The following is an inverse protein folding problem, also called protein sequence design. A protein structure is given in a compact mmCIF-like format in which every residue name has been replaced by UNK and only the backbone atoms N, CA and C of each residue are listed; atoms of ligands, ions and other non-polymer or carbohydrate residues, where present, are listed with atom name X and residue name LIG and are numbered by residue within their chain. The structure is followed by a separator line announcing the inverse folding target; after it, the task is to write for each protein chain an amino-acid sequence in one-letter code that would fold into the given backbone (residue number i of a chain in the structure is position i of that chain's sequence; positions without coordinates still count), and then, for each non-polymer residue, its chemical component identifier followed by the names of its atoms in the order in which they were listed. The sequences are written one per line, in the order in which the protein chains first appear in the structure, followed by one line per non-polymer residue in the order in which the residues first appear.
data_IF_378650216669
#
_entry.id   IF_378650216669
#
_cell.length_a   1.000
_cell.length_b   1.000
_cell.length_c   1.000
_cell.angle_alpha   90.00
_cell.angle_beta   90.00
_cell.angle_gamma   90.00
#
_symmetry.space_group_name_H-M   'P 1'
#
loop_
_entity.id
_entity.type
_entity.pdbx_description
1 polymer ?
#
# COMPACT_ATOMS: atom_id res chain seq x y z
N UNK A 1 27.84 92.86 -25.10
CA UNK A 1 26.61 92.28 -25.98
C UNK A 1 25.65 90.95 -25.59
N UNK A 2 25.05 91.39 -24.94
CA UNK A 2 23.68 90.04 -24.27
C UNK A 2 22.89 89.54 -25.17
N UNK A 3 22.34 88.40 -25.26
CA UNK A 3 21.52 87.64 -25.98
C UNK A 3 20.86 86.42 -24.85
N UNK A 4 19.59 87.35 -24.57
CA UNK A 4 18.95 86.74 -23.75
C UNK A 4 18.11 85.11 -24.55
N UNK A 5 18.10 84.23 -23.69
CA UNK A 5 16.75 83.30 -24.20
C UNK A 5 16.25 83.33 -23.16
N UNK A 6 14.53 83.14 -23.81
CA UNK A 6 13.86 82.58 -23.08
C UNK A 6 13.57 80.97 -22.77
N UNK A 7 13.11 80.52 -21.33
CA UNK A 7 13.03 79.13 -21.09
C UNK A 7 11.34 78.82 -21.09
N UNK A 8 10.90 78.34 -22.27
CA UNK A 8 9.70 78.05 -22.05
C UNK A 8 9.62 76.32 -21.26
N UNK A 9 8.86 76.74 -19.84
CA UNK A 9 8.38 75.46 -18.94
C UNK A 9 7.29 74.63 -19.22
N UNK A 10 7.17 73.54 -20.32
CA UNK A 10 6.30 72.39 -20.70
C UNK A 10 6.10 71.60 -19.69
N UNK A 11 4.94 71.68 -18.84
CA UNK A 11 4.33 71.02 -18.27
C UNK A 11 3.97 69.51 -18.57
N UNK A 12 4.69 68.45 -18.61
CA UNK A 12 4.34 67.37 -19.09
C UNK A 12 3.40 66.45 -17.75
N UNK A 13 2.37 66.35 -18.42
CA UNK A 13 1.05 65.56 -17.43
C UNK A 13 1.28 64.05 -17.37
N UNK A 14 2.13 63.38 -16.77
CA UNK A 14 2.32 61.85 -16.54
C UNK A 14 0.76 61.43 -16.10
N UNK A 15 0.47 60.43 -16.81
CA UNK A 15 -0.96 59.80 -16.78
C UNK A 15 -0.58 58.60 -16.14
N UNK A 16 -0.27 57.91 -14.71
CA UNK A 16 -0.50 56.96 -14.57
C UNK A 16 -1.51 55.83 -14.52
N UNK A 17 -1.53 55.12 -15.76
CA UNK A 17 -2.22 54.01 -15.61
C UNK A 17 -1.93 53.11 -14.83
N UNK A 18 -2.56 52.84 -13.59
CA UNK A 18 -2.61 51.80 -12.76
C UNK A 18 -2.97 50.16 -13.42
N UNK A 19 -2.38 49.39 -13.66
CA UNK A 19 -2.52 48.21 -14.01
C UNK A 19 -2.81 47.46 -12.76
N UNK A 20 -4.46 47.33 -12.39
CA UNK A 20 -4.61 46.48 -11.49
C UNK A 20 -4.62 45.14 -12.20
N UNK A 21 -3.32 44.27 -11.71
CA UNK A 21 -3.02 42.90 -11.91
C UNK A 21 -4.39 42.10 -10.77
N UNK A 22 -5.50 42.17 -11.67
CA UNK A 22 -5.96 40.72 -11.03
C UNK A 22 -5.13 39.60 -11.02
N UNK A 23 -5.00 39.37 -9.76
CA UNK A 23 -4.12 38.19 -9.43
C UNK A 23 -5.33 37.36 -9.66
N UNK A 24 -5.42 36.59 -10.76
CA UNK A 24 -6.03 35.28 -10.46
C UNK A 24 -5.35 34.02 -9.53
N UNK A 25 -5.78 34.32 -8.36
CA UNK A 25 -5.25 32.87 -7.46
C UNK A 25 -5.67 31.94 -8.62
N UNK A 26 -4.94 31.67 -8.95
CA UNK A 26 -5.05 29.83 -9.04
C UNK A 26 -5.28 29.04 -8.26
N UNK A 27 -6.82 28.70 -8.29
CA UNK A 27 -7.22 27.90 -6.90
C UNK A 27 -6.09 26.73 -7.66
N UNK A 28 -5.59 25.69 -6.71
CA UNK A 28 -5.18 24.47 -7.18
C UNK A 28 -6.30 23.64 -7.88
N UNK A 29 -6.25 23.58 -9.17
CA UNK A 29 -7.37 22.69 -9.75
C UNK A 29 -7.70 21.05 -8.39
N UNK A 30 -9.06 20.89 -8.19
CA UNK A 30 -9.01 20.04 -7.34
C UNK A 30 -9.11 19.28 -8.51
N UNK A 31 -7.69 18.48 -8.75
CA UNK A 31 -7.79 17.36 -9.98
C UNK A 31 -9.09 16.07 -10.04
N UNK A 32 -9.92 16.35 -9.45
CA UNK A 32 -11.14 15.38 -9.25
C UNK A 32 -10.92 14.31 -8.33
N UNK A 33 -9.99 14.55 -7.65
CA UNK A 33 -9.63 13.07 -6.60
C UNK A 33 -10.39 13.07 -5.69
N UNK A 34 -11.02 12.04 -5.51
CA UNK A 34 -11.98 10.77 -4.56
C UNK A 34 -11.20 10.34 -3.78
N UNK A 35 -11.93 10.53 -2.34
CA UNK A 35 -11.27 10.16 -1.16
C UNK A 35 -12.26 8.55 -0.90
N UNK A 36 -11.57 7.73 -0.50
CA UNK A 36 -11.46 6.16 -0.20
C UNK A 36 -11.07 5.67 1.23
N UNK A 37 -12.31 5.03 1.52
CA UNK A 37 -12.03 4.84 3.10
C UNK A 37 -11.53 3.13 2.97
N UNK A 38 -10.62 2.44 3.28
CA UNK A 38 -10.48 1.19 2.75
C UNK A 38 -9.88 0.56 4.50
N UNK A 39 -10.88 -0.50 4.77
CA UNK A 39 -11.10 -1.50 5.61
C UNK A 39 -10.38 -2.98 5.41
N UNK A 40 -9.31 -3.58 6.02
CA UNK A 40 -8.78 -4.59 5.93
C UNK A 40 -9.39 -5.46 7.16
N UNK A 41 -9.90 -6.66 6.70
CA UNK A 41 -10.42 -7.54 7.77
C UNK A 41 -10.09 -8.82 7.83
N UNK A 42 -9.20 -9.31 8.65
CA UNK A 42 -8.35 -10.56 8.93
C UNK A 42 -9.13 -11.83 9.23
N UNK A 43 -9.78 -12.88 8.30
CA UNK A 43 -10.13 -13.77 7.93
C UNK A 43 -9.65 -15.18 8.72
N UNK A 44 -8.44 -14.65 9.31
CA UNK A 44 -7.82 -16.13 9.64
C UNK A 44 -7.40 -16.18 10.90
N UNK A 45 -7.56 -17.48 11.04
CA UNK A 45 -6.87 -17.71 13.08
C UNK A 45 -5.38 -18.15 13.05
N UNK A 46 -4.81 -18.63 11.92
CA UNK A 46 -3.48 -18.80 12.24
C UNK A 46 -2.73 -18.05 11.47
N UNK A 47 -2.82 -16.97 10.52
CA UNK A 47 -2.39 -15.68 10.02
C UNK A 47 -2.27 -14.11 10.55
N UNK A 48 -1.51 -13.63 11.58
CA UNK A 48 -1.37 -12.46 11.46
C UNK A 48 -0.58 -11.76 10.20
N UNK A 49 -1.06 -10.45 9.70
CA UNK A 49 -0.60 -9.72 8.85
C UNK A 49 0.48 -8.74 9.33
N UNK A 50 1.42 -8.38 8.31
CA UNK A 50 2.38 -7.49 8.57
C UNK A 50 2.32 -5.92 8.41
N UNK A 51 2.68 -4.99 8.78
CA UNK A 51 2.86 -3.88 8.19
C UNK A 51 2.95 -4.19 6.43
N UNK A 52 2.64 -3.59 5.60
CA UNK A 52 2.65 -3.13 4.38
C UNK A 52 2.49 -1.88 3.52
N UNK A 53 1.48 -1.90 2.08
CA UNK A 53 1.37 -0.86 1.48
C UNK A 53 0.29 -1.09 0.74
N UNK A 54 -0.59 0.48 0.07
CA UNK A 54 -1.19 0.29 -0.10
C UNK A 54 -1.39 1.57 -1.64
N UNK A 55 -1.56 1.48 -2.78
CA UNK A 55 -1.42 2.45 -3.52
C UNK A 55 -2.45 2.48 -4.46
N UNK A 56 -3.04 3.75 -4.92
CA UNK A 56 -3.72 4.23 -5.69
C UNK A 56 -2.71 3.93 -7.37
N UNK A 57 -3.65 3.76 -8.28
CA UNK A 57 -2.90 3.95 -9.56
C UNK A 57 -3.30 3.89 -11.06
N UNK A 58 -2.45 4.32 -12.01
CA UNK A 58 -3.45 4.01 -13.45
C UNK A 58 -3.24 2.66 -13.23
N UNK A 59 -4.52 2.21 -14.63
CA UNK A 59 -4.69 1.25 -14.52
C UNK A 59 -3.56 -0.05 -15.33
N UNK A 60 -2.63 0.48 -15.74
CA UNK A 60 -1.43 0.10 -16.40
C UNK A 60 -0.17 -0.13 -15.75
N UNK A 61 -0.35 0.34 -14.14
CA UNK A 61 0.35 -0.04 -13.10
C UNK A 61 -0.57 -1.17 -12.04
N UNK A 62 0.51 -1.68 -11.41
CA UNK A 62 -0.17 -2.49 -10.41
C UNK A 62 1.42 -2.81 -8.95
N UNK A 63 0.70 -3.01 -8.47
CA UNK A 63 1.91 -3.10 -6.98
C UNK A 63 2.76 -5.26 -6.98
N UNK A 64 1.81 -5.68 -7.76
CA UNK A 64 2.31 -7.17 -8.04
C UNK A 64 0.91 -7.48 -8.52
N UNK A 65 1.12 -8.85 -9.86
CA UNK A 65 0.61 -9.62 -10.28
C UNK A 65 0.99 -11.16 -9.93
N UNK A 66 -0.35 -11.77 -10.41
CA UNK A 66 -0.22 -13.21 -10.26
C UNK A 66 0.15 -13.83 -12.09
N UNK A 67 1.64 -14.45 -11.53
CA UNK A 67 2.51 -15.10 -12.73
C UNK A 67 3.59 -14.30 -13.30
N UNK A 68 3.64 -13.07 -12.33
CA UNK A 68 4.69 -12.48 -12.28
C UNK A 68 5.92 -12.62 -11.33
N UNK A 69 7.43 -12.53 -11.69
CA UNK A 69 8.28 -12.46 -10.74
C UNK A 69 8.10 -10.98 -9.45
N UNK A 70 7.98 -11.82 -8.39
CA UNK A 70 7.92 -10.61 -7.49
C UNK A 70 8.98 -9.24 -7.34
N UNK A 71 8.47 -8.24 -7.07
CA UNK A 71 9.69 -7.30 -7.38
C UNK A 71 9.96 -6.76 -5.81
N UNK A 72 11.30 -6.32 -5.74
CA UNK A 72 12.09 -6.25 -4.15
C UNK A 72 11.50 -5.75 -3.37
N UNK A 73 10.15 -5.17 -3.51
CA UNK A 73 9.55 -4.39 -2.86
C UNK A 73 8.02 -5.56 -1.83
N UNK A 74 7.77 -6.29 -3.20
CA UNK A 74 7.07 -7.33 -2.68
C UNK A 74 7.58 -8.51 -2.02
N UNK A 75 8.71 -9.11 -2.50
CA UNK A 75 9.83 -9.65 -1.92
C UNK A 75 10.09 -9.49 -0.37
N UNK A 76 10.71 -8.12 0.02
CA UNK A 76 11.24 -7.86 1.71
C UNK A 76 9.38 -7.33 2.37
N UNK A 77 8.25 -7.31 1.83
CA UNK A 77 7.26 -7.40 2.60
C UNK A 77 6.78 -8.88 2.47
N UNK A 78 6.40 -9.92 1.98
CA UNK A 78 6.55 -11.33 2.11
C UNK A 78 7.30 -12.03 2.75
N UNK A 79 9.10 -11.73 2.91
CA UNK A 79 9.96 -12.46 3.72
C UNK A 79 9.78 -11.75 4.97
N UNK A 80 9.87 -10.55 5.01
CA UNK A 80 10.32 -9.81 6.16
C UNK A 80 8.99 -9.03 7.07
N UNK A 81 8.35 -8.40 6.31
CA UNK A 81 6.86 -8.00 6.26
C UNK A 81 7.46 -5.92 6.74
N UNK A 82 8.67 -5.98 5.99
CA UNK A 82 9.11 -5.22 5.45
C UNK A 82 8.55 -3.80 4.42
N UNK A 83 7.67 -3.22 4.62
CA UNK A 83 7.17 -2.54 3.84
C UNK A 83 7.96 -1.24 2.93
N UNK A 84 8.77 -0.91 4.20
CA UNK A 84 9.84 0.38 3.62
C UNK A 84 9.90 0.15 2.10
N UNK A 85 10.75 -0.51 1.54
CA UNK A 85 11.36 -0.73 0.42
C UNK A 85 9.66 -0.41 -0.61
N UNK A 86 8.94 -1.02 -0.48
CA UNK A 86 7.47 -0.95 -1.38
C UNK A 86 7.23 0.46 -1.46
N UNK A 87 7.01 0.93 -0.25
CA UNK A 87 6.60 2.33 -0.09
C UNK A 87 7.64 3.46 -0.77
N UNK A 88 8.55 3.49 -0.19
CA UNK A 88 9.81 4.20 -1.26
C UNK A 88 9.58 3.73 -3.15
N UNK A 89 9.25 2.95 -3.40
CA UNK A 89 8.99 2.37 -4.60
C UNK A 89 7.80 3.29 -5.18
N UNK A 90 6.48 2.77 -4.49
CA UNK A 90 5.60 3.33 -4.43
C UNK A 90 5.45 4.64 -4.82
N UNK A 91 5.87 5.63 -3.67
CA UNK A 91 6.17 7.00 -3.95
C UNK A 91 7.29 7.61 -5.04
N UNK A 92 8.36 6.79 -5.78
CA UNK A 92 9.02 6.95 -6.98
C UNK A 92 8.25 7.24 -7.68
N UNK A 93 7.43 6.17 -7.94
CA UNK A 93 6.90 5.55 -9.37
C UNK A 93 5.91 6.60 -9.82
N UNK A 94 6.18 6.78 -11.20
CA UNK A 94 5.48 7.44 -12.16
C UNK A 94 3.90 6.69 -12.39
N UNK A 95 2.78 7.79 -12.32
CA UNK A 95 1.44 6.68 -12.36
C UNK A 95 0.60 6.20 -11.17
N UNK A 96 1.26 6.89 -9.87
CA UNK A 96 0.55 6.03 -8.86
C UNK A 96 -0.14 7.31 -8.84
N UNK A 97 -1.42 7.72 -7.96
CA UNK A 97 -2.10 8.84 -7.34
C UNK A 97 -1.59 9.27 -6.03
N UNK A 98 -1.84 7.70 -5.05
CA UNK A 98 -1.55 7.86 -3.78
C UNK A 98 -0.76 6.82 -3.41
N UNK A 99 -0.19 6.75 -2.01
CA UNK A 99 0.32 5.37 -1.39
C UNK A 99 0.32 5.90 -0.20
N UNK A 100 -0.21 4.90 0.75
CA UNK A 100 -0.35 4.58 1.86
C UNK A 100 0.45 4.04 3.13
N UNK A 101 1.36 4.43 3.74
CA UNK A 101 1.94 2.98 4.50
C UNK A 101 1.37 2.68 5.95
N UNK A 102 0.87 1.45 5.47
CA UNK A 102 0.12 0.53 6.69
C UNK A 102 1.32 -0.04 7.60
N UNK A 103 1.51 1.10 8.57
CA UNK A 103 2.52 1.33 9.84
C UNK A 103 2.84 0.30 10.70
N UNK A 104 1.59 -1.04 11.06
CA UNK A 104 1.34 -2.17 11.61
C UNK A 104 0.55 -3.38 11.57
N UNK A 105 0.91 -4.05 12.23
CA UNK A 105 0.55 -5.67 11.78
C UNK A 105 -1.20 -5.44 12.30
N UNK A 106 -1.43 -6.32 11.56
CA UNK A 106 -3.40 -6.63 11.77
C UNK A 106 -3.39 -8.26 12.14
N UNK A 107 -4.25 -8.33 13.61
CA UNK A 107 -3.85 -9.45 14.31
C UNK A 107 -4.63 -10.34 14.00
N UNK A 108 -4.55 -11.72 13.90
CA UNK A 108 -5.63 -12.67 13.88
C UNK A 108 -7.16 -12.65 13.78
N UNK A 109 -8.36 -13.13 13.41
CA UNK A 109 -9.52 -12.90 13.32
C UNK A 109 -10.02 -13.25 14.87
N UNK A 110 -10.50 -12.57 15.33
CA UNK A 110 -11.20 -12.28 16.84
C UNK A 110 -10.14 -11.98 18.04
N UNK A 111 -8.58 -11.79 17.25
CA UNK A 111 -7.87 -11.46 18.61
C UNK A 111 -7.35 -9.90 18.68
N UNK A 112 -6.88 -9.73 19.75
CA UNK A 112 -6.29 -8.29 19.89
C UNK A 112 -4.62 -8.30 20.63
N UNK A 113 -3.74 -7.98 20.66
CA UNK A 113 -2.54 -7.49 20.97
C UNK A 113 -2.13 -6.30 21.07
N UNK A 114 -2.12 -5.72 22.40
CA UNK A 114 -1.80 -4.66 22.42
C UNK A 114 -3.04 -3.72 22.15
N UNK A 115 -2.37 -2.73 20.96
CA UNK A 115 -3.08 -1.62 20.60
C UNK A 115 -3.50 -1.98 18.89
N UNK A 116 -3.62 -3.33 18.89
CA UNK A 116 -3.39 -4.00 17.19
C UNK A 116 -4.95 -4.48 17.43
N UNK A 117 -5.67 -4.94 16.22
CA UNK A 117 -6.79 -5.73 15.95
C UNK A 117 -6.65 -6.23 14.77
N UNK A 118 -7.40 -7.27 14.56
CA UNK A 118 -8.19 -7.82 13.39
C UNK A 118 -8.69 -6.99 11.98
N UNK A 119 -8.87 -5.92 12.44
CA UNK A 119 -9.06 -4.84 11.65
C UNK A 119 -7.94 -3.62 11.48
N UNK A 120 -8.03 -2.95 10.35
CA UNK A 120 -7.25 -1.77 10.08
C UNK A 120 -7.84 -1.10 9.04
N UNK A 121 -8.05 -0.03 9.57
CA UNK A 121 -8.53 1.35 8.76
C UNK A 121 -8.11 2.29 8.40
N UNK A 122 -7.64 3.17 7.02
CA UNK A 122 -7.44 3.49 6.53
C UNK A 122 -8.39 4.66 4.98
N UNK A 123 -7.29 6.41 4.85
CA UNK A 123 -7.90 6.84 3.37
C UNK A 123 -6.75 6.76 2.43
N UNK A 124 -7.82 6.76 1.57
CA UNK A 124 -6.69 6.80 0.42
C UNK A 124 -7.26 7.77 -0.69
N UNK A 125 -6.57 8.40 -1.65
CA UNK A 125 -6.82 9.65 -2.57
C UNK A 125 -6.87 8.47 -3.84
N UNK A 126 -7.97 9.02 -4.71
CA UNK A 126 -7.57 8.22 -6.23
C UNK A 126 -7.96 9.21 -7.55
N UNK A 127 -7.77 9.17 -8.56
CA UNK A 127 -8.41 9.85 -9.73
C UNK A 127 -9.63 8.93 -10.48
N UNK A 128 -10.53 9.48 -11.25
CA UNK A 128 -11.58 8.80 -11.59
C UNK A 128 -10.33 7.82 -12.52
N UNK A 129 -11.13 6.52 -12.19
CA UNK A 129 -10.61 4.70 -13.33
C UNK A 129 -9.21 4.40 -12.83
N UNK A 130 -8.80 5.24 -11.34
CA UNK A 130 -7.45 4.19 -10.89
C UNK A 130 -8.04 3.05 -10.02
N UNK A 131 -6.94 2.36 -9.83
CA UNK A 131 -7.35 0.81 -9.32
C UNK A 131 -6.32 1.30 -7.94
N UNK A 132 -6.72 -0.03 -7.45
CA UNK A 132 -6.38 0.05 -5.68
C UNK A 132 -5.42 -1.33 -6.14
N UNK A 133 -4.30 -1.27 -5.53
CA UNK A 133 -3.62 -2.49 -5.23
C UNK A 133 -3.10 -2.74 -3.76
N UNK A 134 -3.08 -3.48 -3.07
CA UNK A 134 -2.46 -3.26 -1.43
C UNK A 134 -1.78 -5.08 -0.96
N UNK A 135 -0.13 -5.04 -0.69
CA UNK A 135 0.27 -6.28 0.40
C UNK A 135 0.72 -5.87 1.38
N UNK A 136 0.01 -7.07 2.20
CA UNK A 136 0.71 -7.68 3.53
C UNK A 136 1.11 -8.99 3.43
N UNK A 137 2.31 -9.23 4.22
CA UNK A 137 2.60 -10.86 4.55
C UNK A 137 2.13 -11.57 5.43
N UNK A 138 1.71 -13.05 4.99
CA UNK A 138 1.04 -13.53 6.05
C UNK A 138 2.82 -14.25 6.97
N UNK A 139 2.26 -13.78 8.56
CA UNK A 139 3.78 -13.85 9.21
C UNK A 139 4.19 -14.85 9.71
N UNK A 140 3.09 -15.78 9.52
CA UNK A 140 3.63 -17.56 9.74
C UNK A 140 3.79 -18.46 8.25
N UNK A 141 4.42 -17.46 7.61
CA UNK A 141 4.87 -18.32 6.39
C UNK A 141 6.66 -17.61 5.94
N UNK A 142 6.58 -18.12 4.99
CA UNK A 142 8.51 -18.20 4.42
C UNK A 142 8.10 -16.68 3.67
N UNK A 143 7.67 -16.71 2.59
CA UNK A 143 7.30 -15.85 1.71
C UNK A 143 6.00 -15.66 1.62
N UNK A 144 4.76 -15.77 2.26
CA UNK A 144 3.53 -15.79 1.97
C UNK A 144 2.98 -14.06 1.91
N UNK A 145 1.87 -13.30 1.15
CA UNK A 145 1.46 -12.64 1.30
C UNK A 145 -0.02 -12.76 1.09
N UNK A 146 -0.91 -11.40 1.37
CA UNK A 146 -1.95 -10.98 0.74
C UNK A 146 -2.09 -9.68 0.19
N UNK A 147 -3.37 -9.51 -0.56
CA UNK A 147 -3.54 -8.68 -0.90
C UNK A 147 -4.46 -8.18 -2.15
N UNK A 148 -4.70 -7.12 -2.55
CA UNK A 148 -5.39 -6.79 -4.27
C UNK A 148 -4.82 -7.06 -5.25
N UNK A 149 -4.83 -7.01 -6.32
CA UNK A 149 -4.29 -6.97 -7.20
C UNK A 149 -4.85 -5.83 -8.39
N UNK A 150 -4.81 -4.80 -8.08
CA UNK A 150 -5.10 -3.82 -9.62
C UNK A 150 -6.89 -3.49 -9.55
N UNK A 151 -7.51 -3.75 -7.96
CA UNK A 151 -8.99 -3.44 -8.05
C UNK A 151 -9.66 -2.14 -8.63
N UNK A 152 -10.99 -2.78 -9.12
CA UNK A 152 -11.65 -1.49 -9.40
C UNK A 152 -11.97 -0.34 -7.90
N UNK A 153 -12.47 0.64 -7.46
CA UNK A 153 -12.66 1.84 -6.90
C UNK A 153 -14.08 1.86 -7.37
N UNK A 154 -15.31 1.91 -5.94
CA UNK A 154 -16.54 1.78 -6.74
C UNK A 154 -16.67 3.52 -6.40
N UNK A 155 -17.46 3.46 -7.49
CA UNK A 155 -18.45 5.36 -7.98
C UNK A 155 -18.73 5.72 -7.11
N UNK A 156 -19.34 4.75 -6.38
CA UNK A 156 -21.13 5.36 -5.15
C UNK A 156 -20.62 4.30 -3.78
N UNK A 157 -21.00 4.46 -2.62
CA UNK A 157 -21.26 3.62 -1.71
C UNK A 157 -19.63 2.81 -1.70
N UNK A 158 -19.84 1.28 -1.30
CA UNK A 158 -19.03 0.15 -1.10
C UNK A 158 -19.00 -0.75 -1.77
N UNK A 159 -17.91 -1.42 -1.67
CA UNK A 159 -17.68 -2.96 -2.29
C UNK A 159 -16.60 -3.35 -1.51
N UNK A 160 -16.95 -5.22 -0.93
CA UNK A 160 -15.84 -5.76 -0.51
C UNK A 160 -14.98 -6.85 -1.58
N UNK A 161 -13.74 -6.33 -1.34
CA UNK A 161 -13.27 -7.78 -2.24
C UNK A 161 -12.44 -8.82 -1.21
N UNK A 162 -12.71 -10.05 -1.23
CA UNK A 162 -11.92 -11.23 -1.02
C UNK A 162 -10.96 -11.64 -1.15
N UNK A 163 -9.48 -11.15 -0.50
CA UNK A 163 -8.09 -11.72 -0.76
C UNK A 163 -7.55 -12.98 -0.57
N UNK A 164 -6.52 -13.33 -1.68
CA UNK A 164 -6.15 -14.52 -1.12
C UNK A 164 -5.08 -14.82 -0.58
N UNK A 165 -4.39 -15.96 -0.24
CA UNK A 165 -2.81 -15.94 -0.06
C UNK A 165 -2.48 -16.08 -1.48
N UNK A 166 -0.93 -15.54 -1.29
CA UNK A 166 -0.18 -14.87 -2.55
C UNK A 166 1.23 -15.65 -2.03
N UNK A 167 1.99 -16.55 -2.74
CA UNK A 167 3.26 -16.94 -2.14
C UNK A 167 4.16 -15.81 -3.76
N UNK A 168 5.29 -15.43 -2.75
CA UNK A 168 5.93 -14.52 -3.81
C UNK A 168 6.49 -15.13 -4.72
N UNK A 169 7.57 -16.62 -4.32
CA UNK A 169 8.00 -17.66 -4.97
C UNK A 169 9.37 -17.12 -5.07
N UNK A 170 9.86 -16.60 -3.87
CA UNK A 170 11.23 -16.02 -3.85
C UNK A 170 12.02 -16.64 -2.39
N UNK A 171 11.47 -17.30 -1.73
CA UNK A 171 11.97 -18.70 -1.09
C UNK A 171 11.26 -19.87 -1.14
N UNK A 172 11.57 -20.89 -0.27
CA UNK A 172 11.00 -22.47 -0.12
C UNK A 172 10.46 -22.24 1.14
N UNK A 173 9.14 -22.89 0.61
CA UNK A 173 8.21 -23.34 1.95
C UNK A 173 9.12 -24.06 2.45
N UNK A 174 9.68 -23.74 3.72
CA UNK A 174 10.32 -25.09 5.12
C UNK A 174 9.48 -25.01 6.13
N UNK A 175 8.72 -24.00 6.44
CA UNK A 175 8.00 -24.23 7.08
C UNK A 175 8.43 -24.57 8.64
N UNK A 176 9.45 -24.40 8.67
CA UNK A 176 10.50 -24.26 9.89
C UNK A 176 11.23 -22.69 10.66
N UNK A 177 10.90 -23.13 12.00
CA UNK A 177 11.01 -21.42 13.06
C UNK A 177 11.47 -20.62 13.23
N UNK A 178 13.33 -21.17 12.57
CA UNK A 178 14.30 -20.85 12.61
C UNK A 178 14.29 -19.67 10.76
N UNK A 179 13.43 -20.30 10.01
CA UNK A 179 13.35 -19.31 8.49
C UNK A 179 11.92 -18.80 8.54
N UNK A 180 10.96 -18.52 9.88
CA UNK A 180 9.59 -17.37 9.96
C UNK A 180 10.24 -16.57 10.68
N UNK A 181 10.08 -15.61 10.26
CA UNK A 181 10.05 -13.81 10.94
C UNK A 181 9.75 -14.33 12.20
N UNK A 182 10.21 -13.76 13.37
CA UNK A 182 9.85 -13.68 14.99
C UNK A 182 8.68 -12.90 15.27
N UNK A 183 8.05 -12.24 14.50
CA UNK A 183 6.85 -11.42 14.76
C UNK A 183 5.54 -12.77 14.84
N UNK A 184 5.88 -14.09 14.12
CA UNK A 184 4.81 -15.27 13.91
C UNK A 184 5.38 -15.41 15.60
N UNK A 185 6.22 -15.78 16.48
CA UNK A 185 5.69 -15.66 17.54
C UNK A 185 5.33 -15.17 18.90
N UNK A 186 5.83 -13.64 18.41
CA UNK A 186 4.63 -12.70 18.73
C UNK A 186 2.95 -12.72 18.67
N UNK A 187 2.29 -13.05 17.21
CA UNK A 187 1.08 -12.29 16.63
C UNK A 187 0.97 -13.49 16.29
N UNK A 188 1.43 -14.51 16.27
CA UNK A 188 0.55 -15.96 15.44
C UNK A 188 0.26 -16.76 17.05
N UNK A 189 -0.37 -18.14 16.45
CA UNK A 189 -1.62 -18.65 17.28
C UNK A 189 -0.42 -19.24 18.26
N UNK A 190 0.77 -19.31 18.34
CA UNK A 190 1.48 -20.12 19.44
C UNK A 190 3.11 -19.75 19.20
N UNK A 191 3.56 -19.48 20.07
CA UNK A 191 5.28 -18.80 20.20
C UNK A 191 6.13 -20.43 19.48
N UNK A 192 6.90 -19.68 18.59
CA UNK A 192 8.24 -20.40 17.95
C UNK A 192 9.45 -20.19 18.52
N UNK A 193 10.22 -20.88 18.28
CA UNK A 193 11.34 -20.50 18.45
C UNK A 193 12.12 -19.97 17.07
N UNK A 194 11.89 -18.54 16.84
CA UNK A 194 12.21 -18.13 15.93
C UNK A 194 13.47 -17.81 15.92
N UNK A 195 13.80 -17.38 14.55
CA UNK A 195 14.86 -16.46 14.34
C UNK A 195 14.96 -15.46 14.40
N UNK A 196 15.72 -14.74 16.04
CA UNK A 196 15.50 -13.68 16.59
C UNK A 196 15.84 -12.05 14.81
N UNK A 197 16.51 -12.38 13.62
CA UNK A 197 17.11 -12.05 12.81
C UNK A 197 16.23 -11.76 11.54
N UNK A 198 14.87 -13.26 11.75
CA UNK A 198 14.02 -12.92 10.42
C UNK A 198 14.69 -13.68 9.52
N UNK A 199 14.15 -13.44 8.22
CA UNK A 199 14.52 -14.25 7.11
C UNK A 199 16.25 -13.66 6.62
N UNK A 200 16.91 -13.78 7.50
CA UNK A 200 18.70 -13.52 6.73
C UNK A 200 19.21 -14.53 5.80
N UNK A 201 17.84 -15.63 5.62
CA UNK A 201 18.59 -17.01 5.42
C UNK A 201 18.65 -17.09 3.96
N UNK A 202 19.47 -16.03 2.96
CA UNK A 202 19.64 -16.60 1.54
C UNK A 202 19.92 -17.97 1.32
N UNK A 203 19.67 -19.24 2.55
CA UNK A 203 19.68 -20.58 2.13
C UNK A 203 18.38 -20.93 1.72
N UNK A 204 17.45 -20.66 2.22
CA UNK A 204 15.95 -20.68 1.74
C UNK A 204 15.48 -20.08 0.64
N UNK A 205 16.10 -18.79 -0.25
CA UNK A 205 15.72 -18.56 -1.29
C UNK A 205 15.95 -19.36 -2.22
N UNK A 206 14.44 -19.29 -3.63
CA UNK A 206 15.09 -19.65 -4.53
C UNK A 206 15.87 -19.38 -5.43
N UNK A 207 16.61 -20.21 -6.36
CA UNK A 207 17.42 -19.49 -6.98
C UNK A 207 17.32 -20.57 -8.58
N UNK A 208 16.98 -19.41 -9.48
CA UNK A 208 16.09 -18.67 -9.80
C UNK A 208 14.83 -18.59 -9.14
N UNK A 209 14.24 -17.04 -8.72
CA UNK A 209 13.20 -16.54 -8.09
C UNK A 209 11.76 -17.23 -9.32
N UNK A 210 11.08 -17.97 -8.12
CA UNK A 210 10.01 -18.32 -9.20
C UNK A 210 9.02 -16.99 -9.57
N UNK A 211 7.74 -17.33 -9.47
CA UNK A 211 6.41 -16.18 -10.05
C UNK A 211 5.96 -16.27 -8.75
N UNK A 212 4.96 -15.23 -8.52
CA UNK A 212 3.91 -15.33 -7.50
C UNK A 212 2.86 -15.86 -8.17
N UNK A 213 2.04 -16.64 -6.70
CA UNK A 213 1.31 -18.03 -7.16
C UNK A 213 0.21 -18.09 -6.11
N UNK A 214 -0.39 -18.77 -6.19
CA UNK A 214 -1.32 -19.06 -5.10
C UNK A 214 -0.71 -19.67 -4.17
N UNK A 215 -0.59 -19.50 -2.83
CA UNK A 215 -0.29 -20.02 -1.70
C UNK A 215 -0.57 -21.26 -1.72
N UNK A 216 -0.24 -22.66 -1.27
CA UNK A 216 -0.09 -23.96 -1.09
C UNK A 216 -1.41 -24.21 0.44
N UNK A 217 -0.97 -23.37 0.95
CA UNK A 217 -1.20 -23.60 2.51
C UNK A 217 -0.10 -24.07 3.50
N UNK A 218 -0.31 -24.48 4.63
CA UNK A 218 1.12 -24.98 5.57
C UNK A 218 0.59 -26.45 5.36
N UNK A 219 1.86 -26.71 5.28
CA UNK A 219 1.68 -28.75 4.95
C UNK A 219 1.92 -29.09 6.52
N UNK A 220 2.78 -28.74 7.26
CA UNK A 220 2.70 -29.45 8.57
C UNK A 220 4.10 -30.15 8.54
N UNK A 221 5.24 -29.60 7.29
CA UNK A 221 5.97 -30.74 6.95
C UNK A 221 7.05 -30.46 8.38
N UNK A 222 7.76 -28.94 8.90
CA UNK A 222 8.24 -28.79 10.05
C UNK A 222 7.83 -28.40 11.36
N UNK A 223 7.76 -27.14 11.79
CA UNK A 223 7.38 -26.85 12.85
C UNK A 223 5.73 -25.86 13.06
N UNK A 224 5.59 -25.44 11.89
CA UNK A 224 4.34 -25.22 11.66
C UNK A 224 3.18 -26.53 11.55
N UNK A 225 2.08 -25.85 11.80
CA UNK A 225 1.31 -26.78 11.74
C UNK A 225 -0.12 -26.37 11.00
N UNK A 226 -0.81 -26.93 9.97
CA UNK A 226 -2.17 -26.90 9.53
C UNK A 226 -3.02 -26.42 10.60
N UNK A 227 -3.46 -26.94 10.74
CA UNK A 227 -4.06 -26.59 12.31
C UNK A 227 -4.08 -25.54 13.16
N UNK A 228 -2.90 -25.12 13.16
CA UNK A 228 -2.65 -23.84 13.87
C UNK A 228 -2.38 -22.81 12.88
N UNK A 229 -1.86 -22.85 12.13
CA UNK A 229 -0.79 -21.74 11.13
C UNK A 229 -1.87 -21.83 9.85
N UNK A 230 -2.59 -23.05 9.25
CA UNK A 230 -3.31 -23.18 8.66
C UNK A 230 -4.38 -21.97 8.15
N UNK A 231 -5.03 -21.76 7.22
CA UNK A 231 -5.58 -21.22 6.61
C UNK A 231 -6.69 -21.84 5.60
N UNK A 232 -7.90 -21.34 5.29
CA UNK A 232 -8.45 -21.44 3.83
C UNK A 232 -8.75 -19.97 3.42
N UNK A 233 -8.77 -20.42 2.23
CA UNK A 233 -8.88 -18.36 1.19
C UNK A 233 -11.06 -18.67 1.63
N UNK A 234 -11.07 -17.24 1.90
CA UNK A 234 -10.50 -15.74 1.53
C UNK A 234 -9.56 -15.74 2.99
N UNK A 235 -8.79 -14.96 3.02
CA UNK A 235 -7.87 -14.81 3.86
C UNK A 235 -7.94 -13.20 4.51
N UNK A 236 -8.55 -12.58 4.07
CA UNK A 236 -8.98 -10.84 4.23
C UNK A 236 -10.67 -10.61 3.59
N UNK A 237 -10.98 -9.90 4.29
CA UNK A 237 -12.08 -8.94 3.46
C UNK A 237 -11.44 -8.16 3.63
N UNK A 238 -11.82 -6.85 2.15
CA UNK A 238 -10.92 -5.59 2.12
C UNK A 238 -12.03 -4.81 1.82
N UNK A 239 -13.02 -4.06 2.23
CA UNK A 239 -13.69 -3.09 1.76
C UNK A 239 -13.18 -1.66 1.69
N UNK A 240 -13.91 -1.21 0.55
CA UNK A 240 -13.37 0.14 -0.09
C UNK A 240 -15.09 0.71 -0.19
N UNK A 241 -14.68 1.96 0.58
CA UNK A 241 -15.74 2.80 0.51
C UNK A 241 -15.47 4.22 0.09
N UNK A 242 -16.41 4.94 -0.98
CA UNK A 242 -16.27 6.38 -1.27
C UNK A 242 -16.56 7.39 -0.57
N UNK A 243 -15.96 8.31 0.25
CA UNK A 243 -16.61 8.95 1.59
C UNK A 243 -16.47 10.32 1.32
N UNK A 244 -15.61 10.62 0.16
CA UNK A 244 -14.87 12.28 -0.20
C UNK A 244 -15.17 12.44 -2.01
N UNK A 245 -15.40 13.58 -2.01
CA UNK A 245 -15.21 13.92 -3.91
C UNK A 245 -16.23 14.87 -3.96
N UNK A 246 -15.88 15.53 -5.02
CA UNK A 246 -17.55 16.70 -5.70
C UNK A 246 -18.41 15.71 -6.09
N UNK A 247 -19.71 15.79 -5.33
CA UNK A 247 -20.55 15.37 -6.56
C UNK A 247 -21.07 16.13 -7.93
N UNK A 248 -20.92 15.49 -9.16
CA UNK A 248 -20.97 16.36 -10.54
C UNK A 248 -22.44 15.77 -10.39
N UNK A 249 -23.21 17.37 -9.44
CA UNK A 249 -25.02 17.30 -9.73
C UNK A 249 -24.81 17.39 -11.54
N UNK A 250 -25.26 16.32 -12.06
CA UNK A 250 -25.93 16.58 -13.52
C UNK A 250 -27.27 17.44 -13.48
#
# INVERSE_FOLDING_TARGET
MSKKYALLTGIALLAALAFVRSGSTSEASDDGLRTYRVTIENETHGQPFSPGVAVTHRRSAHLFHVGDMASPGIETIAEDGNEAPAVAAANAAQGNTDVVDIDRPITREGTTVGSFTDEFTFEIKARPRDRLSLAVMLICTNDGFTGLDSVKLPKEGSVTYQAAGYDAGTENNTERSKDIVDACSALGPTPLAGDPNGNEDAAVDTSPHGVIHHHPGIAGGADLSPSMHGWTNPVADITIERIGGEHEDD
#
